data_IF_942699191864
#
_entry.id   IF_942699191864
#
_cell.length_a   1.000
_cell.length_b   1.000
_cell.length_c   1.000
_cell.angle_alpha   90.00
_cell.angle_beta   90.00
_cell.angle_gamma   90.00
#
_symmetry.space_group_name_H-M   'P 1'
#
loop_
_entity.id
_entity.type
_entity.pdbx_description
1 polymer ?
#
# COMPACT_ATOMS: atom_id res chain seq x y z
N UNK A 1 -2.65 14.45 -4.91
CA UNK A 1 -2.02 13.39 -5.88
C UNK A 1 -3.17 12.29 -6.22
N UNK A 2 -3.10 10.97 -5.99
CA UNK A 2 -4.32 10.24 -6.32
C UNK A 2 -5.64 10.27 -6.58
N UNK A 3 -6.25 11.33 -5.16
CA UNK A 3 -7.78 11.70 -5.45
C UNK A 3 -7.96 13.19 -6.17
N UNK A 4 -6.74 13.45 -6.18
CA UNK A 4 -6.75 15.00 -7.65
C UNK A 4 -6.43 14.59 -9.14
N UNK A 5 -5.55 13.91 -9.49
CA UNK A 5 -5.11 13.23 -10.37
C UNK A 5 -6.21 11.89 -11.27
N UNK A 6 -6.89 11.55 -10.95
CA UNK A 6 -7.58 10.65 -11.16
C UNK A 6 -7.02 9.28 -11.71
N UNK A 7 -5.78 9.58 -11.11
CA UNK A 7 -4.58 8.61 -12.19
C UNK A 7 -4.33 7.18 -11.01
N UNK A 8 -4.00 6.22 -11.31
CA UNK A 8 -4.13 4.76 -10.75
C UNK A 8 -2.43 4.57 -9.79
N UNK A 9 -2.64 4.71 -8.30
CA UNK A 9 -1.60 4.77 -7.71
C UNK A 9 0.10 4.43 -8.06
N UNK A 10 -0.33 2.82 -8.30
CA UNK A 10 0.95 2.71 -9.91
C UNK A 10 1.63 3.53 -10.25
N UNK A 11 1.23 4.10 -11.28
CA UNK A 11 1.43 5.17 -11.99
C UNK A 11 2.24 6.70 -11.28
N UNK A 12 1.27 6.76 -10.43
CA UNK A 12 2.03 7.91 -9.69
C UNK A 12 3.10 7.49 -8.80
N UNK A 13 3.29 6.34 -8.46
CA UNK A 13 4.26 5.99 -7.45
C UNK A 13 5.71 5.66 -8.79
N UNK A 14 5.67 5.09 -9.90
CA UNK A 14 6.43 5.25 -11.19
C UNK A 14 6.85 6.62 -11.16
N UNK A 15 5.92 7.68 -11.67
CA UNK A 15 6.52 8.93 -11.55
C UNK A 15 7.08 10.00 -10.62
N UNK A 16 7.86 9.69 -9.18
CA UNK A 16 8.07 9.76 -8.26
C UNK A 16 9.53 8.52 -8.26
N UNK A 17 9.36 7.34 -8.66
CA UNK A 17 10.87 6.61 -9.05
C UNK A 17 12.01 6.66 -10.08
N UNK A 18 12.62 7.45 -10.01
CA UNK A 18 13.70 7.69 -11.11
C UNK A 18 14.67 6.15 -11.33
N UNK A 19 14.79 6.03 -12.55
CA UNK A 19 15.85 4.51 -12.38
C UNK A 19 16.95 4.48 -11.47
N UNK A 20 17.38 4.03 -10.69
CA UNK A 20 18.44 3.96 -9.64
C UNK A 20 18.48 4.87 -8.62
N UNK A 21 17.31 5.78 -9.18
CA UNK A 21 17.41 6.89 -7.86
C UNK A 21 16.86 6.05 -6.25
N UNK A 22 16.96 7.21 -4.90
CA UNK A 22 16.79 6.88 -3.73
C UNK A 22 14.86 6.18 -3.30
N UNK A 23 14.46 6.55 -4.24
CA UNK A 23 12.65 6.14 -3.78
C UNK A 23 12.48 4.56 -4.29
N UNK A 24 13.17 4.64 -5.44
CA UNK A 24 13.19 3.08 -6.00
C UNK A 24 13.97 2.05 -4.76
N UNK A 25 14.88 2.36 -4.36
CA UNK A 25 15.01 1.68 -3.77
C UNK A 25 14.68 1.07 -2.22
N UNK A 26 13.92 2.21 -1.68
CA UNK A 26 13.30 2.24 -0.93
C UNK A 26 12.13 1.12 -1.16
N UNK A 27 11.73 1.72 -2.18
CA UNK A 27 10.51 0.73 -2.23
C UNK A 27 10.57 -0.80 -2.78
N UNK A 28 11.50 -1.15 -3.09
CA UNK A 28 12.26 -2.32 -3.44
C UNK A 28 12.47 -2.85 -1.56
N UNK A 29 13.11 -2.26 -0.54
CA UNK A 29 12.81 -3.11 0.46
C UNK A 29 11.35 -3.36 0.94
N UNK A 30 10.95 -1.99 0.80
CA UNK A 30 9.07 -2.30 1.35
C UNK A 30 8.39 -3.25 0.79
N UNK A 31 8.88 -3.46 -0.44
CA UNK A 31 8.04 -5.04 -1.15
C UNK A 31 8.78 -5.98 -0.93
N UNK A 32 10.43 -6.99 -0.86
CA UNK A 32 11.29 -7.18 0.09
C UNK A 32 10.51 -7.58 1.39
N UNK A 33 10.01 -7.02 2.02
CA UNK A 33 9.28 -7.04 3.23
C UNK A 33 7.92 -7.46 3.47
N UNK A 34 6.92 -7.56 2.07
CA UNK A 34 5.52 -7.94 1.71
C UNK A 34 5.07 -7.01 2.17
N UNK A 35 5.47 -5.51 1.85
CA UNK A 35 4.41 -4.61 2.88
C UNK A 35 2.92 -4.40 2.26
N UNK A 36 2.78 -4.79 1.11
CA UNK A 36 1.73 -4.54 0.67
C UNK A 36 0.69 -6.20 1.17
N UNK A 37 1.07 -6.97 1.51
CA UNK A 37 0.48 -7.89 1.88
C UNK A 37 0.29 -7.47 3.26
N UNK A 38 1.08 -6.98 4.19
CA UNK A 38 1.06 -6.69 5.42
C UNK A 38 -0.03 -6.00 5.59
N UNK A 39 -0.07 -4.92 5.06
CA UNK A 39 -1.38 -3.68 4.58
C UNK A 39 -3.14 -4.02 4.45
N UNK A 40 -2.86 -4.97 3.27
CA UNK A 40 -4.21 -5.41 3.14
C UNK A 40 -4.65 -6.72 4.27
N UNK A 41 -3.65 -7.88 4.50
CA UNK A 41 -3.98 -8.80 5.86
C UNK A 41 -4.30 -7.53 6.59
N UNK A 42 -3.63 -6.70 7.23
CA UNK A 42 -3.78 -6.14 8.51
C UNK A 42 -5.67 -5.49 8.26
N UNK A 43 -5.75 -4.97 7.39
CA UNK A 43 -7.50 -4.71 6.84
C UNK A 43 -8.40 -5.71 7.37
N UNK A 44 -8.37 -6.60 6.42
CA UNK A 44 -8.84 -7.79 6.67
C UNK A 44 -9.08 -8.60 8.46
N UNK A 45 -8.14 -8.75 8.44
CA UNK A 45 -7.90 -8.76 10.25
C UNK A 45 -8.78 -7.90 11.02
N UNK A 46 -8.84 -6.65 10.60
CA UNK A 46 -9.66 -5.61 11.41
C UNK A 46 -10.94 -5.45 11.00
N UNK A 47 -11.28 -5.88 9.81
CA UNK A 47 -12.61 -5.67 9.32
C UNK A 47 -13.21 -6.97 10.28
N UNK A 48 -12.78 -8.32 10.06
CA UNK A 48 -13.08 -9.63 10.53
C UNK A 48 -13.40 -9.30 11.94
N UNK A 49 -12.90 -8.73 12.70
CA UNK A 49 -13.23 -8.28 14.00
C UNK A 49 -13.89 -7.41 14.41
N UNK A 50 -13.96 -6.12 13.52
CA UNK A 50 -15.18 -5.33 13.81
C UNK A 50 -16.84 -5.81 13.29
N UNK A 51 -16.62 -6.54 12.45
CA UNK A 51 -18.32 -7.21 12.17
C UNK A 51 -18.48 -8.22 13.51
N UNK A 52 -17.31 -9.41 14.61
CA UNK A 52 -17.24 -10.16 15.23
C UNK A 52 -18.23 -8.92 16.52
N UNK A 53 -17.20 -8.02 16.77
CA UNK A 53 -17.54 -7.16 17.36
C UNK A 53 -18.99 -6.22 17.14
N UNK A 54 -19.46 -5.58 16.30
CA UNK A 54 -20.93 -5.60 15.99
C UNK A 54 -22.02 -6.39 15.90
N UNK A 55 -21.90 -7.57 16.40
CA UNK A 55 -22.68 -8.93 16.26
C UNK A 55 -22.46 -9.52 17.92
N UNK A 56 -21.97 -8.60 18.89
CA UNK A 56 -21.90 -9.12 20.23
C UNK A 56 -23.19 -8.02 20.93
#
# INVERSE_FOLDING_TARGET
MVLESAEHPGALKDMVCSPGGTTIEAVRVLEEKGFRSAVIEAIAKCMEKSEKLSRS
#
